data_IF_702862344957
#
_entry.id   IF_702862344957
#
_cell.length_a   1.000
_cell.length_b   1.000
_cell.length_c   1.000
_cell.angle_alpha   90.00
_cell.angle_beta   90.00
_cell.angle_gamma   90.00
#
_symmetry.space_group_name_H-M   'P 1'
#
loop_
_entity.id
_entity.type
_entity.pdbx_description
1 polymer ?
#
# COMPACT_ATOMS: atom_id res chain seq x y z
N UNK A 1 -10.72 -13.43 -5.42
CA UNK A 1 -9.34 -12.26 -5.79
C UNK A 1 -9.21 -11.43 -4.94
N UNK A 2 -7.97 -11.59 -4.14
CA UNK A 2 -7.20 -10.18 -3.28
C UNK A 2 -6.32 -9.41 -3.73
N UNK A 3 -6.32 -8.17 -3.88
CA UNK A 3 -5.84 -6.71 -4.71
C UNK A 3 -4.93 -5.88 -3.87
N UNK A 4 -3.60 -6.01 -3.46
CA UNK A 4 -2.90 -5.10 -2.66
C UNK A 4 -2.08 -4.04 -3.46
N UNK A 5 -2.63 -2.61 -3.38
CA UNK A 5 -2.24 -1.15 -3.62
C UNK A 5 -1.11 -0.63 -3.14
N UNK A 6 -0.23 -0.81 -3.66
CA UNK A 6 0.70 -0.86 -2.99
C UNK A 6 1.60 0.48 -3.18
N UNK A 7 3.18 1.08 -2.64
CA UNK A 7 3.48 2.39 -2.89
C UNK A 7 4.28 3.28 -1.91
N UNK A 8 4.72 3.90 -2.15
CA UNK A 8 5.48 4.46 -0.91
C UNK A 8 4.22 5.16 0.11
N UNK A 9 4.18 6.17 0.88
CA UNK A 9 3.26 7.12 2.08
C UNK A 9 3.02 8.37 1.00
N UNK A 10 1.92 8.84 0.41
CA UNK A 10 1.87 9.80 -0.08
C UNK A 10 1.43 9.60 -1.41
N UNK A 11 1.51 8.21 -1.76
CA UNK A 11 1.25 7.52 -3.18
C UNK A 11 -0.33 8.24 -3.60
N UNK A 12 -1.11 7.70 -2.39
CA UNK A 12 -2.61 7.27 -2.21
C UNK A 12 -3.29 6.08 -2.51
N UNK A 13 -2.51 4.97 -1.89
CA UNK A 13 -3.29 3.84 -1.82
C UNK A 13 -4.68 3.68 -1.08
N UNK A 14 -4.92 4.55 0.03
CA UNK A 14 -6.16 4.59 0.77
C UNK A 14 -7.07 5.27 -0.85
N UNK A 15 -6.55 5.97 -1.44
CA UNK A 15 -8.00 6.77 -2.38
C UNK A 15 -8.20 5.63 -2.98
N UNK A 16 -6.68 5.04 -4.17
CA UNK A 16 -6.97 4.41 -4.88
C UNK A 16 -7.53 3.25 -4.43
N UNK A 17 -6.98 2.46 -4.00
CA UNK A 17 -7.55 1.28 -3.13
C UNK A 17 -9.03 0.85 -2.71
N UNK A 18 -9.96 2.87 -2.40
CA UNK A 18 -10.93 2.35 -1.68
C UNK A 18 -11.59 2.96 -3.12
N UNK A 19 -11.31 3.03 -3.94
CA UNK A 19 -12.06 3.77 -5.30
C UNK A 19 -12.14 2.23 -6.18
N UNK A 20 -11.77 1.92 -6.06
CA UNK A 20 -11.29 0.00 -6.97
C UNK A 20 -12.39 -0.70 -6.07
N UNK A 21 -11.42 -0.55 -4.71
CA UNK A 21 -12.93 -1.61 -4.20
C UNK A 21 -14.51 -1.38 -4.71
N UNK A 22 -14.71 -0.33 -4.50
CA UNK A 22 -16.35 0.23 -5.09
C UNK A 22 -16.52 -0.23 -6.17
N UNK A 23 -15.64 0.06 -7.39
CA UNK A 23 -15.55 -0.54 -8.57
C UNK A 23 -16.10 -1.25 -8.45
N UNK A 24 -15.13 -2.47 -8.16
CA UNK A 24 -15.00 -4.07 -8.22
C UNK A 24 -15.90 -4.42 -7.46
N UNK A 25 -16.49 -3.53 -6.75
CA UNK A 25 -17.88 -4.85 -5.15
C UNK A 25 -17.50 -5.15 -4.18
N UNK A 26 -15.93 -4.98 -4.26
CA UNK A 26 -15.10 -5.69 -3.07
C UNK A 26 -15.32 -4.66 -1.97
N UNK A 27 -15.13 -5.60 -0.90
CA UNK A 27 -14.31 -5.10 0.65
C UNK A 27 -12.92 -4.22 0.41
N UNK A 28 -12.75 -3.56 1.13
CA UNK A 28 -11.67 -2.44 1.18
C UNK A 28 -11.12 -2.64 2.69
N UNK A 29 -10.02 -2.51 2.61
CA UNK A 29 -8.88 -2.87 4.11
C UNK A 29 -7.66 -1.47 3.75
N UNK A 30 -7.58 -0.58 4.70
CA UNK A 30 -6.15 0.07 5.11
C UNK A 30 -5.39 -0.53 5.91
N UNK A 31 -4.47 -1.01 5.87
CA UNK A 31 -3.28 -1.97 6.31
C UNK A 31 -2.32 -0.69 7.33
N UNK A 32 -2.60 0.42 7.27
CA UNK A 32 -1.99 1.18 8.75
C UNK A 32 -3.43 1.36 9.60
N UNK A 33 -4.27 0.79 9.73
CA UNK A 33 -5.38 0.39 10.74
C UNK A 33 -4.72 -0.48 11.40
N UNK A 34 -4.14 -1.34 11.40
CA UNK A 34 -3.70 -2.70 11.35
C UNK A 34 -2.32 -2.76 12.32
N UNK A 35 -1.37 -1.30 12.42
CA UNK A 35 -0.37 -1.23 13.47
C UNK A 35 -0.46 -1.19 14.95
N UNK A 36 0.48 -2.45 15.37
CA UNK A 36 -0.06 -2.25 16.84
C UNK A 36 0.73 -0.96 17.19
N UNK A 37 0.32 -0.52 18.41
CA UNK A 37 0.51 0.79 18.94
C UNK A 37 1.99 1.45 19.42
N UNK A 38 2.72 0.82 19.60
CA UNK A 38 4.54 0.75 19.06
C UNK A 38 4.90 1.18 17.60
N UNK A 39 4.19 0.34 16.88
CA UNK A 39 4.72 0.79 15.80
C UNK A 39 4.00 2.58 15.24
N UNK A 40 2.91 2.82 15.84
CA UNK A 40 2.16 3.77 15.54
C UNK A 40 3.11 4.33 16.29
N UNK A 41 3.23 4.27 17.51
CA UNK A 41 3.88 5.81 18.34
C UNK A 41 6.07 6.05 17.59
N UNK A 42 6.50 4.45 17.42
CA UNK A 42 7.52 4.80 16.41
C UNK A 42 7.60 5.82 15.49
N UNK A 43 6.33 5.74 14.50
CA UNK A 43 6.55 6.25 13.43
C UNK A 43 5.87 7.82 13.40
N UNK A 44 4.96 8.37 14.42
CA UNK A 44 4.67 9.49 15.15
C UNK A 44 5.97 9.87 15.42
N UNK A 45 6.97 9.63 16.00
CA UNK A 45 8.17 10.20 16.81
C UNK A 45 9.38 10.31 15.38
N UNK A 46 8.93 10.38 14.15
CA UNK A 46 9.61 10.46 12.95
C UNK A 46 10.97 9.29 13.06
N UNK A 47 10.47 7.97 13.71
CA UNK A 47 11.39 7.33 13.38
C UNK A 47 11.12 5.87 12.67
N UNK A 48 11.30 5.47 11.58
CA UNK A 48 11.30 4.58 10.47
C UNK A 48 10.78 2.89 11.19
N UNK A 49 10.37 2.34 10.94
CA UNK A 49 10.16 1.33 11.14
C UNK A 49 11.01 0.37 10.27
N UNK A 50 11.32 -0.80 11.36
CA UNK A 50 12.64 -1.98 10.79
C UNK A 50 11.81 -2.81 10.79
N UNK A 51 12.49 -4.26 9.98
CA UNK A 51 11.64 -5.54 9.42
C UNK A 51 11.35 -6.16 10.50
N UNK A 52 12.15 -6.14 11.51
CA UNK A 52 11.05 -6.84 13.10
C UNK A 52 10.06 -6.21 13.45
N UNK A 53 10.10 -5.09 13.40
CA UNK A 53 8.54 -4.26 13.94
C UNK A 53 7.51 -4.13 12.30
N UNK A 54 7.93 -4.19 11.64
CA UNK A 54 6.93 -4.58 10.36
C UNK A 54 6.20 -6.50 10.34
N UNK A 55 7.07 -7.69 10.67
CA UNK A 55 6.73 -8.55 11.08
C UNK A 55 5.56 -9.06 11.29
N UNK A 56 4.86 -8.65 12.47
CA UNK A 56 4.07 -8.92 13.11
C UNK A 56 2.47 -8.36 12.74
N UNK A 57 2.74 -7.26 11.92
CA UNK A 57 1.72 -6.55 11.10
C UNK A 57 1.89 -7.09 10.24
N UNK A 58 2.92 -7.22 9.29
CA UNK A 58 2.42 -8.42 8.01
C UNK A 58 1.96 -9.64 7.86
N UNK A 59 2.39 -10.29 9.15
CA UNK A 59 1.30 -11.97 9.65
C UNK A 59 0.31 -11.67 10.32
N UNK A 60 -0.22 -10.26 10.60
CA UNK A 60 -1.67 -10.14 11.20
C UNK A 60 -2.64 -9.99 10.02
N UNK A 61 -2.24 -9.00 8.88
CA UNK A 61 -2.89 -8.87 7.59
C UNK A 61 -2.99 -10.13 6.75
N UNK A 62 -2.13 -11.02 6.78
CA UNK A 62 -1.44 -12.25 5.97
C UNK A 62 -2.90 -12.71 6.42
N UNK A 63 -3.20 -13.46 7.97
CA UNK A 63 -3.89 -14.32 8.67
C UNK A 63 -5.68 -13.13 8.60
N UNK A 64 -5.63 -11.59 8.05
CA UNK A 64 -7.15 -11.34 7.97
C UNK A 64 -7.33 -11.97 6.48
N UNK A 65 -7.04 -11.82 5.70
CA UNK A 65 -7.09 -11.69 4.32
C UNK A 65 -7.18 -13.45 4.01
N UNK A 66 -6.40 -14.36 4.54
CA UNK A 66 -7.05 -15.92 4.62
C UNK A 66 -8.42 -16.45 5.08
N UNK A 67 -9.17 -14.93 5.60
CA UNK A 67 -10.96 -15.12 6.42
C UNK A 67 -11.29 -14.44 4.85
N UNK A 68 -11.18 -14.05 4.09
CA UNK A 68 -11.41 -13.20 3.04
C UNK A 68 -11.73 -13.88 1.41
N UNK A 69 -12.77 -13.89 1.08
CA UNK A 69 -12.85 -14.33 -0.17
C UNK A 69 -12.11 -13.54 -1.09
N UNK A 70 -12.66 -12.30 -0.94
CA UNK A 70 -11.84 -11.11 -1.66
C UNK A 70 -11.54 -9.80 -1.17
N UNK A 71 -10.82 -9.19 -1.59
CA UNK A 71 -10.61 -7.78 -0.67
C UNK A 71 -10.07 -6.75 -1.53
N UNK A 72 -9.55 -5.75 -1.23
CA UNK A 72 -8.77 -4.78 -2.11
C UNK A 72 -7.99 -3.95 -0.37
N UNK A 73 -6.87 -4.50 -0.68
CA UNK A 73 -5.86 -3.95 0.51
C UNK A 73 -5.18 -2.83 0.46
N UNK A 74 -5.22 -1.61 0.99
CA UNK A 74 -4.11 -0.69 1.03
C UNK A 74 -2.70 -0.73 1.81
N UNK A 75 -1.60 -1.43 1.14
CA UNK A 75 -0.75 -1.60 2.34
C UNK A 75 0.91 -1.54 1.07
N UNK A 76 1.69 -0.23 2.12
CA UNK A 76 3.18 -0.03 1.72
C UNK A 76 3.84 -1.42 0.68
N UNK A 77 4.12 -2.41 1.38
CA UNK A 77 4.82 -3.63 0.63
C UNK A 77 6.01 -3.14 0.16
N UNK A 78 6.66 -2.22 0.63
CA UNK A 78 7.74 -1.82 -0.03
C UNK A 78 9.16 -2.85 -0.45
N UNK A 79 9.56 -4.11 0.09
CA UNK A 79 9.85 -4.58 0.19
C UNK A 79 9.55 -6.21 -0.64
N UNK A 80 10.02 -7.17 -1.12
CA UNK A 80 9.66 -8.37 -1.80
C UNK A 80 9.85 -9.56 -0.86
N UNK A 81 9.99 -9.38 0.52
CA UNK A 81 10.07 -10.16 1.37
C UNK A 81 8.50 -9.90 1.70
N UNK A 82 8.04 -8.41 2.09
CA UNK A 82 6.69 -8.25 2.79
C UNK A 82 5.80 -8.69 1.83
N UNK A 83 6.05 -7.87 0.38
CA UNK A 83 4.97 -9.16 -0.58
C UNK A 83 5.01 -10.62 -0.84
N UNK A 84 6.16 -11.27 -0.42
CA UNK A 84 6.06 -12.36 0.17
C UNK A 84 4.85 -13.70 0.90
N UNK A 85 5.58 -12.22 2.00
CA UNK A 85 4.76 -12.57 3.37
C UNK A 85 3.28 -12.45 3.37
N UNK A 86 3.06 -11.32 2.64
CA UNK A 86 1.51 -10.75 2.81
C UNK A 86 0.57 -11.83 1.68
N UNK A 87 1.17 -12.20 0.83
CA UNK A 87 0.83 -13.02 -0.77
C UNK A 87 0.57 -14.94 0.22
N UNK A 88 1.47 -15.24 1.28
CA UNK A 88 1.56 -16.45 1.63
C UNK A 88 0.49 -17.01 1.59
N UNK A 89 0.18 -18.23 1.17
CA UNK A 89 -1.11 -18.91 0.97
C UNK A 89 -2.29 -18.49 0.71
N UNK A 90 -2.23 -17.45 -0.19
CA UNK A 90 -3.38 -16.65 -0.75
C UNK A 90 -3.32 -16.78 -2.45
N UNK A 91 -4.30 -18.12 -2.86
CA UNK A 91 -4.39 -18.64 -3.91
C UNK A 91 -4.30 -17.22 -5.40
N UNK A 92 -4.98 -16.48 -5.30
CA UNK A 92 -5.78 -15.26 -6.06
C UNK A 92 -4.93 -13.44 -5.67
N UNK A 93 -3.67 -13.46 -5.57
CA UNK A 93 -3.49 -12.53 -5.23
C UNK A 93 -2.44 -11.34 -5.97
N UNK A 94 -3.17 -10.45 -6.17
CA UNK A 94 -2.42 -9.64 -7.46
C UNK A 94 -1.95 -8.04 -6.66
N UNK A 95 -0.54 -7.28 -6.75
CA UNK A 95 -0.09 -6.05 -6.56
C UNK A 95 -0.80 -4.97 -7.54
N UNK A 96 -0.80 -4.16 -7.54
CA UNK A 96 -0.84 -2.96 -7.90
C UNK A 96 -0.37 -1.72 -7.22
N UNK A 97 1.12 -1.15 -7.77
CA UNK A 97 2.07 -0.22 -7.68
C UNK A 97 1.65 0.79 -8.35
N UNK A 98 1.22 1.77 -7.48
CA UNK A 98 1.75 3.40 -7.22
C UNK A 98 2.62 3.93 -7.71
N UNK A 99 3.25 3.70 -8.53
CA UNK A 99 4.68 4.12 -9.06
C UNK A 99 4.30 5.84 -9.35
N UNK A 100 5.55 6.83 -8.20
CA UNK A 100 5.93 7.90 -8.56
C UNK A 100 7.30 8.32 -8.35
N UNK A 101 7.62 9.54 -8.67
CA UNK A 101 9.08 10.11 -8.71
C UNK A 101 8.81 11.08 -7.18
N UNK A 102 10.18 10.91 -6.09
CA UNK A 102 10.30 11.45 -5.06
C UNK A 102 9.36 12.96 -5.32
N UNK A 103 9.66 13.46 -5.78
CA UNK A 103 9.43 14.65 -6.09
C UNK A 103 7.96 15.20 -6.53
N UNK A 104 7.03 14.23 -7.09
CA UNK A 104 5.46 14.28 -7.18
C UNK A 104 5.42 13.79 -5.75
N UNK A 105 5.76 12.99 -5.30
CA UNK A 105 5.32 12.43 -3.61
C UNK A 105 5.66 14.01 -2.76
N UNK A 106 6.53 14.32 -2.73
CA UNK A 106 6.80 15.21 -2.08
C UNK A 106 5.81 15.91 -2.06
N UNK A 107 5.90 17.07 -3.08
CA UNK A 107 4.83 17.65 -3.51
C UNK A 107 3.40 17.58 -3.10
N UNK A 108 2.83 16.12 -3.20
CA UNK A 108 1.34 15.33 -2.44
C UNK A 108 1.52 15.96 -0.98
N UNK A 109 2.77 15.70 -0.34
CA UNK A 109 2.62 15.05 0.75
C UNK A 109 2.53 16.91 1.26
N UNK A 110 2.98 17.32 1.12
CA UNK A 110 3.31 19.09 1.39
C UNK A 110 1.99 20.19 1.21
N UNK A 111 1.34 19.73 0.21
CA UNK A 111 0.15 19.77 0.08
C UNK A 111 -1.30 19.27 0.83
N UNK A 112 -1.23 18.09 1.92
CA UNK A 112 -1.63 17.19 2.70
C UNK A 112 -1.30 17.84 3.99
N UNK A 113 -1.96 18.34 5.43
CA UNK A 113 -1.56 17.95 7.05
C UNK A 113 -1.42 16.45 7.36
N UNK A 114 -0.37 15.61 6.56
CA UNK A 114 -0.74 14.21 7.08
C UNK A 114 0.11 14.14 8.72
N UNK A 115 -0.77 13.67 9.60
CA UNK A 115 -1.07 13.62 11.20
C UNK A 115 0.40 12.26 11.41
N UNK A 116 0.79 11.82 10.82
CA UNK A 116 1.97 10.62 10.90
C UNK A 116 3.50 10.67 9.94
N UNK A 117 3.14 11.61 9.40
CA UNK A 117 4.42 11.82 8.25
C UNK A 117 5.71 12.83 8.16
N UNK A 118 6.10 12.97 8.79
CA UNK A 118 6.98 14.30 8.40
C UNK A 118 8.11 13.58 7.00
N UNK A 119 8.48 14.87 6.61
CA UNK A 119 8.96 15.12 5.14
C UNK A 119 10.16 13.59 5.05
N UNK A 120 10.86 14.17 6.47
CA UNK A 120 12.01 12.72 6.93
C UNK A 120 12.19 11.22 6.25
N UNK A 121 10.29 11.01 6.52
CA UNK A 121 10.06 9.50 6.16
C UNK A 121 10.41 9.21 5.02
N UNK A 122 10.13 9.80 3.81
CA UNK A 122 9.60 10.07 2.68
C UNK A 122 11.33 9.29 2.14
N UNK A 123 12.12 9.98 2.24
CA UNK A 123 13.47 9.22 1.92
C UNK A 123 13.57 8.10 2.40
N UNK A 124 13.60 7.77 3.43
CA UNK A 124 13.81 6.02 3.93
C UNK A 124 12.80 5.13 3.56
N UNK A 125 11.34 5.71 2.97
CA UNK A 125 10.35 5.10 2.03
C UNK A 125 11.18 4.18 0.69
N UNK A 126 11.08 5.09 0.22
CA UNK A 126 11.98 5.26 -1.14
C UNK A 126 13.33 4.38 -1.34
N UNK A 127 14.50 4.49 0.18
CA UNK A 127 15.42 3.65 -0.28
C UNK A 127 15.29 2.23 0.49
N UNK A 128 13.81 2.07 1.20
CA UNK A 128 13.34 0.65 1.52
C UNK A 128 12.68 -0.07 0.46
N UNK A 129 12.04 0.64 -0.87
CA UNK A 129 11.37 0.42 -1.81
C UNK A 129 11.89 -0.74 -3.05
N UNK A 130 12.06 -1.82 -2.60
CA UNK A 130 12.28 -2.54 -3.78
C UNK A 130 10.98 -2.85 -4.92
N UNK A 131 11.40 -2.26 -6.06
CA UNK A 131 10.18 -2.45 -7.22
C UNK A 131 9.69 -3.37 -7.42
N UNK A 132 8.79 -3.34 -7.29
CA UNK A 132 7.77 -5.18 -7.79
C UNK A 132 8.02 -5.27 -9.36
N UNK A 133 8.29 -6.55 -9.73
CA UNK A 133 8.60 -7.38 -11.07
C UNK A 133 7.20 -7.94 -11.41
N UNK A 134 6.24 -7.98 -10.86
CA UNK A 134 4.82 -8.95 -11.27
C UNK A 134 3.87 -7.85 -10.45
N UNK A 135 3.68 -6.93 -10.80
CA UNK A 135 2.65 -5.95 -10.38
C UNK A 135 2.10 -5.23 -11.55
N UNK A 136 0.64 -4.50 -11.52
CA UNK A 136 0.42 -3.57 -12.44
C UNK A 136 0.85 -2.46 -11.55
N UNK A 137 1.68 -1.77 -12.90
CA UNK A 137 2.16 -0.27 -12.57
C UNK A 137 1.06 0.75 -12.98
N UNK A 138 0.50 1.80 -12.04
CA UNK A 138 -0.05 3.12 -12.26
C UNK A 138 0.80 4.13 -12.00
N UNK A 139 1.03 4.82 -12.58
CA UNK A 139 1.28 6.48 -12.40
C UNK A 139 0.61 6.98 -11.37
N UNK A 140 1.01 7.82 -10.37
CA UNK A 140 0.42 8.30 -9.22
C UNK A 140 0.00 9.51 -9.89
N UNK A 141 0.56 10.10 -11.03
CA UNK A 141 0.55 11.15 -11.78
C UNK A 141 -1.01 11.18 -12.19
N UNK A 142 -1.71 10.49 -12.54
CA UNK A 142 -3.41 9.89 -13.62
C UNK A 142 -3.79 10.41 -12.15
N UNK A 143 -5.56 10.76 -13.02
CA UNK A 143 -6.46 10.53 -11.76
C UNK A 143 -6.92 9.80 -11.12
N UNK A 144 -7.52 9.46 -10.09
CA UNK A 144 -7.83 8.51 -9.17
C UNK A 144 -9.17 7.73 -10.34
N UNK A 145 -9.51 8.34 -11.03
CA UNK A 145 -10.81 7.52 -12.36
C UNK A 145 -9.61 6.90 -12.73
N UNK A 146 -8.92 7.30 -13.66
CA UNK A 146 -7.98 6.72 -14.79
C UNK A 146 -6.74 6.07 -14.28
N UNK A 147 -6.53 5.86 -12.65
CA UNK A 147 -5.82 5.12 -12.11
C UNK A 147 -6.67 3.37 -12.11
N UNK A 148 -8.11 3.69 -11.22
CA UNK A 148 -9.01 2.84 -11.14
C UNK A 148 -9.52 1.94 -12.13
N UNK A 149 -9.85 2.62 -13.78
CA UNK A 149 -9.84 2.37 -14.58
C UNK A 149 -8.57 1.22 -15.19
N UNK A 150 -7.58 2.27 -15.40
CA UNK A 150 -6.21 1.12 -15.89
C UNK A 150 -6.11 -0.12 -15.10
N UNK A 151 -6.36 0.15 -13.81
CA UNK A 151 -6.33 -1.63 -12.90
C UNK A 151 -7.42 -2.61 -13.12
N UNK A 152 -8.61 -1.95 -13.23
CA UNK A 152 -9.95 -2.89 -13.43
C UNK A 152 -9.98 -3.79 -14.88
N UNK A 153 -9.28 -2.71 -15.77
CA UNK A 153 -9.26 -3.43 -17.29
C UNK A 153 -7.84 -4.25 -17.52
N UNK A 154 -6.75 -3.99 -16.63
CA UNK A 154 -5.95 -5.70 -16.38
C UNK A 154 -6.00 -6.84 -15.29
N UNK A 155 -7.59 -6.31 -14.54
CA UNK A 155 -7.71 -7.35 -13.74
C UNK A 155 -8.99 -8.17 -14.78
N UNK A 156 -9.63 -7.43 -15.79
CA UNK A 156 -10.17 -8.24 -16.80
C UNK A 156 -11.63 -8.00 -15.87
N UNK A 157 -11.84 -6.53 -15.70
CA UNK A 157 -13.31 -5.85 -15.26
C UNK A 157 -13.55 -4.67 -15.66
#
# INVERSE_FOLDING_TARGET
MIVIVMGVSGAGKSTVGRALAARLGLPFLDADEFHPPENVAKMASGTPLTDADRRPWLEALNRRLHGMPEAVLACSALKEDYRRRLAQGLEDCRFVHLRGSIEIIRKRLAARQHRYMPASLLESQFATLEPPRDAIEVEVSASVPACVEAIAARLGH
#
